data_IF_539990170462
#
_entry.id   IF_539990170462
#
_cell.length_a   1.000
_cell.length_b   1.000
_cell.length_c   1.000
_cell.angle_alpha   90.00
_cell.angle_beta   90.00
_cell.angle_gamma   90.00
#
_symmetry.space_group_name_H-M   'P 1'
#
loop_
_entity.id
_entity.type
_entity.pdbx_description
1 polymer ?
#
# COMPACT_ATOMS: atom_id res chain seq x y z
N UNK A 1 -12.69 -10.88 -11.88
CA UNK A 1 -11.63 -10.52 -12.07
C UNK A 1 -10.76 -10.15 -11.01
N UNK A 2 -9.69 -10.99 -10.59
CA UNK A 2 -8.52 -10.95 -9.67
C UNK A 2 -7.67 -10.00 -9.77
N UNK A 3 -8.18 -8.50 -9.89
CA UNK A 3 -7.13 -7.47 -9.90
C UNK A 3 -5.68 -7.82 -8.81
N UNK A 4 -4.99 -8.43 -8.89
CA UNK A 4 -3.69 -7.96 -8.10
C UNK A 4 -3.04 -6.58 -7.81
N UNK A 5 -3.22 -6.23 -6.85
CA UNK A 5 -2.89 -5.16 -6.11
C UNK A 5 -1.27 -5.30 -5.98
N UNK A 6 -0.10 -4.62 -6.08
CA UNK A 6 1.32 -4.87 -6.15
C UNK A 6 1.94 -3.91 -5.84
N UNK A 7 1.95 -3.82 -4.18
CA UNK A 7 2.62 -2.51 -3.67
C UNK A 7 4.02 -1.92 -4.43
N UNK A 8 4.58 -1.05 -4.45
CA UNK A 8 6.01 -0.91 -4.93
C UNK A 8 7.04 -1.04 -3.71
N UNK A 9 7.76 -1.86 -3.64
CA UNK A 9 8.63 -1.73 -2.76
C UNK A 9 9.93 -0.82 -2.86
N UNK A 10 10.63 -0.44 -1.23
CA UNK A 10 11.26 0.41 -1.45
C UNK A 10 12.82 0.05 -0.76
N UNK A 11 13.81 0.06 -1.32
CA UNK A 11 15.32 -0.14 -1.42
C UNK A 11 15.51 0.93 0.35
N UNK A 12 16.32 0.64 1.45
CA UNK A 12 16.86 1.28 2.71
C UNK A 12 16.79 2.83 2.20
N UNK A 13 17.59 3.26 1.00
CA UNK A 13 17.95 4.56 0.67
C UNK A 13 16.71 4.87 -0.13
N UNK A 14 15.67 4.78 -0.07
CA UNK A 14 14.75 5.29 -0.59
C UNK A 14 13.70 5.16 0.15
N UNK A 15 13.63 4.95 1.45
CA UNK A 15 12.31 5.37 2.60
C UNK A 15 12.46 6.67 2.83
N UNK A 16 11.66 7.02 2.91
CA UNK A 16 10.94 8.51 3.13
C UNK A 16 10.50 9.02 4.83
N UNK A 17 9.48 7.93 4.94
CA UNK A 17 8.95 7.63 6.03
C UNK A 17 9.65 7.43 7.32
N UNK A 18 9.65 8.05 8.42
CA UNK A 18 10.45 7.85 9.83
C UNK A 18 8.96 6.74 10.13
N UNK A 19 9.80 5.74 11.39
CA UNK A 19 9.02 5.13 12.12
C UNK A 19 7.86 5.41 12.65
N UNK A 20 8.14 6.46 13.29
CA UNK A 20 6.32 7.07 13.28
C UNK A 20 5.66 7.61 12.55
N UNK A 21 5.99 7.62 11.06
CA UNK A 21 4.99 8.40 10.07
C UNK A 21 4.45 7.18 9.56
N UNK A 22 5.03 6.12 9.39
CA UNK A 22 4.98 4.54 9.18
C UNK A 22 3.89 3.85 9.87
N UNK A 23 3.88 4.56 11.43
CA UNK A 23 2.89 4.11 12.19
C UNK A 23 1.67 4.80 12.01
N UNK A 24 1.49 6.38 11.47
CA UNK A 24 0.52 7.04 11.03
C UNK A 24 -0.26 6.69 9.91
N UNK A 25 0.62 5.74 8.75
CA UNK A 25 -0.09 5.33 7.46
C UNK A 25 -0.52 4.11 7.71
N UNK A 26 0.09 2.99 8.28
CA UNK A 26 -0.79 2.02 8.91
C UNK A 26 -1.75 1.93 9.18
N UNK A 27 -2.13 2.69 10.81
CA UNK A 27 -3.72 2.96 11.26
C UNK A 27 -4.05 3.98 10.54
N UNK A 28 -3.86 4.62 9.43
CA UNK A 28 -4.45 5.48 8.70
C UNK A 28 -5.39 3.93 7.25
N UNK A 29 -4.72 3.50 7.02
CA UNK A 29 -5.04 2.61 5.63
C UNK A 29 -6.00 1.11 6.40
N UNK A 30 -5.67 0.98 7.94
CA UNK A 30 -6.15 -0.31 8.49
C UNK A 30 -7.12 -0.20 9.81
N UNK A 31 -8.08 -0.93 9.85
CA UNK A 31 -9.09 -0.46 10.76
C UNK A 31 -9.11 -0.54 12.24
N UNK A 32 -9.45 0.24 12.82
CA UNK A 32 -8.90 0.52 14.76
C UNK A 32 -8.56 -1.01 15.57
N UNK A 33 -9.35 -2.33 14.75
CA UNK A 33 -9.41 -3.67 15.13
C UNK A 33 -7.69 -3.78 14.84
N UNK A 34 -6.79 -3.34 14.05
CA UNK A 34 -5.70 -3.72 13.62
C UNK A 34 -4.71 -2.91 14.26
N UNK A 35 -5.16 -1.61 14.81
CA UNK A 35 -4.11 -1.01 15.32
C UNK A 35 -3.56 -1.41 16.91
N UNK A 36 -3.74 -2.16 17.66
CA UNK A 36 -2.91 -2.82 18.52
C UNK A 36 -2.33 -4.51 18.22
N UNK A 37 -1.91 -4.44 16.90
CA UNK A 37 -1.07 -5.16 16.28
C UNK A 37 0.16 -4.13 15.62
N UNK A 38 -0.36 -2.75 15.00
CA UNK A 38 0.32 -2.12 14.61
C UNK A 38 1.16 -1.37 15.79
N UNK A 39 0.64 -1.27 16.79
CA UNK A 39 1.35 -0.79 18.21
C UNK A 39 2.44 -1.65 18.47
N UNK A 40 2.26 -2.72 18.30
CA UNK A 40 3.01 -4.15 18.88
C UNK A 40 4.54 -3.82 17.53
N UNK A 41 4.46 -3.82 16.44
CA UNK A 41 5.33 -3.46 15.53
C UNK A 41 6.38 -2.96 15.63
N UNK A 42 7.82 -3.51 15.67
CA UNK A 42 9.18 -3.57 14.99
C UNK A 42 9.08 -2.59 14.19
N UNK A 43 9.22 -1.65 13.81
CA UNK A 43 9.37 -0.56 12.80
C UNK A 43 10.62 -0.83 11.59
N UNK A 44 10.83 -2.00 11.18
CA UNK A 44 11.75 -2.47 10.41
C UNK A 44 11.31 -1.59 8.67
N UNK A 45 13.17 -1.39 8.29
CA UNK A 45 13.04 -0.94 7.09
C UNK A 45 12.12 -1.58 5.87
N UNK A 46 12.20 -2.99 6.24
CA UNK A 46 10.55 -3.42 5.56
C UNK A 46 9.52 -3.33 6.23
N UNK A 47 8.63 -3.01 7.19
CA UNK A 47 7.86 -1.97 7.40
C UNK A 47 7.44 -0.88 6.78
N UNK A 48 8.63 -0.06 7.13
CA UNK A 48 8.88 1.24 6.47
C UNK A 48 8.23 1.38 5.23
N UNK A 49 8.98 0.15 4.27
CA UNK A 49 8.36 -0.10 3.11
C UNK A 49 7.15 -0.46 2.60
N UNK A 50 6.74 -0.89 3.29
CA UNK A 50 5.41 -1.82 3.10
C UNK A 50 4.36 -0.69 3.36
N UNK A 51 4.60 0.68 4.81
CA UNK A 51 3.77 1.65 5.05
C UNK A 51 3.85 2.57 3.57
N UNK A 52 5.06 2.56 3.02
CA UNK A 52 5.15 3.58 1.84
C UNK A 52 4.83 3.36 0.94
N UNK A 53 4.44 2.08 0.45
CA UNK A 53 3.80 1.60 -0.56
C UNK A 53 2.36 1.20 -0.55
N UNK A 54 1.50 1.39 0.65
CA UNK A 54 0.26 1.39 0.83
C UNK A 54 0.04 2.94 0.67
N UNK A 55 1.09 3.76 1.05
CA UNK A 55 0.34 5.57 0.64
C UNK A 55 0.59 5.49 -0.74
N UNK A 56 1.41 5.19 -1.22
CA UNK A 56 1.88 5.32 -2.71
C UNK A 56 0.64 5.25 -3.47
N UNK A 57 0.42 3.68 -3.57
CA UNK A 57 -0.52 2.68 -3.76
C UNK A 57 -2.05 3.69 -3.67
N UNK A 58 -2.22 4.31 -2.53
CA UNK A 58 -3.75 4.80 -1.82
C UNK A 58 -3.40 6.53 -2.81
N UNK A 59 -2.36 7.38 -3.12
CA UNK A 59 -2.58 8.28 -3.58
C UNK A 59 -2.54 8.08 -5.03
N UNK A 60 -2.34 7.10 -5.57
CA UNK A 60 -2.16 6.74 -7.09
C UNK A 60 -3.43 6.57 -7.51
N UNK A 61 -4.36 5.52 -6.67
CA UNK A 61 -5.40 4.88 -7.51
C UNK A 61 -6.26 5.97 -6.67
N UNK A 62 -6.40 7.26 -6.10
CA UNK A 62 -6.80 8.07 -5.89
C UNK A 62 -7.48 9.23 -6.60
N UNK A 63 -6.30 9.75 -7.13
CA UNK A 63 -6.26 10.16 -8.84
C UNK A 63 -6.91 9.64 -10.00
N UNK A 64 -6.49 8.07 -9.88
CA UNK A 64 -7.20 7.35 -10.94
C UNK A 64 -8.82 7.35 -10.68
N UNK A 65 -9.25 6.83 -9.33
CA UNK A 65 -10.57 7.58 -8.77
C UNK A 65 -11.01 8.94 -8.83
N UNK A 66 -10.12 9.85 -8.59
CA UNK A 66 -10.90 11.38 -9.06
C UNK A 66 -11.20 11.56 -9.82
N UNK A 67 -10.97 11.00 -11.21
CA UNK A 67 -11.68 10.65 -12.59
C UNK A 67 -12.97 10.26 -13.23
N UNK A 68 -13.27 9.66 -11.65
CA UNK A 68 -14.44 8.62 -11.60
C UNK A 68 -15.41 8.97 -10.41
N UNK A 69 -14.52 9.99 -9.75
CA UNK A 69 -15.56 10.01 -8.65
C UNK A 69 -15.96 11.68 -8.13
N UNK A 70 -16.44 12.38 -9.43
CA UNK A 70 -17.64 13.30 -9.80
C UNK A 70 -18.66 12.79 -9.35
N UNK A 71 -18.63 11.38 -9.17
CA UNK A 71 -20.32 10.74 -9.19
C UNK A 71 -21.08 10.24 -7.86
N UNK A 72 -19.86 9.68 -7.18
CA UNK A 72 -19.78 9.35 -5.61
C UNK A 72 -19.04 9.95 -4.23
N UNK A 73 -20.17 10.11 -3.42
CA UNK A 73 -19.51 11.66 -2.72
C UNK A 73 -19.63 10.47 -0.78
N UNK A 74 -18.12 10.16 -0.81
CA UNK A 74 -17.63 9.67 0.39
C UNK A 74 -15.88 9.56 0.90
N UNK A 75 -15.75 10.92 0.76
CA UNK A 75 -14.00 11.40 1.07
C UNK A 75 -13.79 10.73 2.56
N UNK A 76 -12.81 9.54 2.70
CA UNK A 76 -12.30 9.71 4.28
C UNK A 76 -11.97 11.38 4.64
N UNK A 77 -12.23 11.55 6.16
CA UNK A 77 -11.35 12.76 6.57
C UNK A 77 -10.49 12.69 7.46
N UNK A 78 -8.90 12.56 6.43
CA UNK A 78 -7.85 12.47 7.45
C UNK A 78 -7.39 13.18 8.50
N UNK A 79 -6.91 12.43 9.81
CA UNK A 79 -6.48 13.10 10.76
C UNK A 79 -5.55 14.53 10.38
N UNK A 80 -5.48 15.48 11.47
CA UNK A 80 -4.54 16.54 11.20
C UNK A 80 -2.92 15.75 10.74
N UNK A 81 -2.62 15.27 11.80
CA UNK A 81 -1.46 14.15 11.59
C UNK A 81 -1.16 13.61 10.32
N UNK A 82 -1.87 12.83 9.81
CA UNK A 82 -2.19 12.04 8.35
C UNK A 82 -1.81 13.32 7.22
N UNK A 83 -2.72 13.98 7.12
CA UNK A 83 -2.65 15.13 5.89
C UNK A 83 -1.21 15.53 6.48
N UNK A 84 -0.62 15.85 7.20
CA UNK A 84 0.89 16.33 7.57
C UNK A 84 2.11 15.00 6.79
N UNK A 85 1.63 14.10 7.14
CA UNK A 85 2.78 12.70 6.51
C UNK A 85 2.51 13.02 5.23
N UNK A 86 1.00 13.26 4.67
CA UNK A 86 0.72 12.69 2.89
C UNK A 86 1.40 14.26 1.95
N UNK A 87 1.08 15.45 3.03
CA UNK A 87 2.08 16.33 2.65
C UNK A 87 3.58 16.40 2.43
N UNK A 88 4.34 16.06 3.44
CA UNK A 88 5.39 15.55 3.60
C UNK A 88 5.93 14.70 2.66
N UNK A 89 5.04 13.71 2.73
CA UNK A 89 5.79 12.74 1.51
C UNK A 89 5.71 12.99 -0.12
N UNK A 90 4.84 13.56 -0.23
CA UNK A 90 4.34 14.25 -1.86
C UNK A 90 5.39 15.35 -2.22
N UNK A 91 5.98 15.87 -0.99
CA UNK A 91 7.18 16.74 -1.53
C UNK A 91 8.38 16.31 -2.14
N UNK A 92 8.92 14.93 -1.11
CA UNK A 92 9.99 14.55 -1.04
C UNK A 92 9.51 12.87 -2.12
N UNK A 93 8.60 12.79 -2.72
CA UNK A 93 7.94 11.39 -3.59
C UNK A 93 8.63 11.89 -4.62
N UNK A 94 9.27 10.74 -5.64
CA UNK A 94 9.70 10.91 -6.59
C UNK A 94 8.37 10.96 -8.01
N UNK A 95 8.08 11.60 -8.50
CA UNK A 95 7.09 11.62 -9.85
C UNK A 95 7.27 10.65 -10.41
N UNK A 96 8.10 9.71 -10.87
CA UNK A 96 7.73 8.06 -11.71
C UNK A 96 7.59 6.86 -10.13
N UNK A 97 7.06 7.69 -9.54
CA UNK A 97 6.48 6.64 -8.41
C UNK A 97 5.10 6.36 -8.54
N UNK A 98 4.59 7.25 -9.23
CA UNK A 98 2.72 7.70 -9.44
C UNK A 98 2.63 6.79 -11.03
N UNK A 99 1.95 6.62 -11.25
CA UNK A 99 1.12 6.27 -12.84
C UNK A 99 0.08 7.53 -13.24
N UNK A 100 -0.64 7.90 -11.74
CA UNK A 100 -1.72 8.54 -11.95
C UNK A 100 -2.00 9.91 -11.37
N UNK A 101 -1.09 10.26 -10.33
CA UNK A 101 -0.62 10.98 -9.74
C UNK A 101 0.29 12.29 -10.08
N UNK A 102 0.07 13.89 -10.24
CA UNK A 102 0.73 14.60 -10.45
C UNK A 102 1.64 15.28 -9.76
N UNK A 103 2.41 16.08 -9.35
CA UNK A 103 3.17 16.91 -8.54
C UNK A 103 2.39 18.04 -7.97
N UNK A 104 1.37 18.51 -8.55
CA UNK A 104 0.55 19.80 -8.22
C UNK A 104 -0.32 18.43 -7.48
N UNK A 105 -1.01 17.42 -7.88
CA UNK A 105 -1.84 16.68 -6.94
C UNK A 105 -1.31 16.30 -5.68
N UNK A 106 -0.10 16.03 -5.54
CA UNK A 106 0.59 15.82 -4.44
C UNK A 106 0.22 16.56 -3.61
N UNK A 107 0.00 17.81 -3.58
CA UNK A 107 -0.31 19.25 -2.48
C UNK A 107 -1.43 19.36 -2.22
N UNK A 108 -2.37 18.29 -2.59
CA UNK A 108 -4.44 18.51 -2.06
C UNK A 108 -4.63 16.80 -2.24
N UNK A 109 -3.82 15.74 -1.44
CA UNK A 109 -4.50 14.59 -1.50
C UNK A 109 -5.49 14.25 -0.71
N UNK A 110 -6.31 13.87 -1.72
CA UNK A 110 -7.76 13.61 -1.07
C UNK A 110 -8.30 11.64 -1.38
N UNK A 111 -8.40 11.56 -0.53
CA UNK A 111 -8.38 9.88 -0.35
C UNK A 111 -10.07 8.91 0.13
N UNK A 112 -10.47 8.36 -0.21
CA UNK A 112 -11.62 7.95 -0.29
C UNK A 112 -11.69 6.55 0.28
N UNK A 113 -12.53 6.18 1.62
CA UNK A 113 -12.71 5.40 2.59
C UNK A 113 -12.91 3.72 1.65
N UNK A 114 -13.28 3.87 0.54
CA UNK A 114 -13.54 2.29 -0.02
C UNK A 114 -12.21 1.74 -0.42
N UNK A 115 -11.10 3.32 -1.12
CA UNK A 115 -9.85 2.68 -1.14
C UNK A 115 -9.19 2.25 0.09
N UNK A 116 -9.51 3.07 1.18
CA UNK A 116 -8.99 2.58 2.65
C UNK A 116 -9.33 1.16 2.82
N UNK A 117 -10.38 0.59 2.83
CA UNK A 117 -10.95 -0.12 2.84
C UNK A 117 -10.28 -1.51 2.17
N UNK A 118 -10.55 -0.95 0.46
CA UNK A 118 -9.67 -1.97 -0.37
C UNK A 118 -8.62 -2.39 -0.06
N UNK A 119 -7.83 -1.74 0.13
CA UNK A 119 -6.02 -2.08 0.72
C UNK A 119 -5.81 -2.55 2.12
N UNK A 120 -6.83 -2.63 2.76
CA UNK A 120 -6.79 -3.13 3.93
C UNK A 120 -6.62 -4.41 4.08
N UNK A 121 -8.10 -4.52 3.24
CA UNK A 121 -8.84 -6.02 3.31
C UNK A 121 -7.59 -7.15 2.04
N UNK A 122 -6.95 -6.30 1.17
CA UNK A 122 -6.31 -7.06 0.34
C UNK A 122 -4.55 -7.40 1.18
N UNK A 123 -3.81 -5.95 2.44
CA UNK A 123 -2.86 -6.65 2.76
C UNK A 123 -2.92 -6.89 4.33
N UNK A 124 -4.23 -7.36 4.75
CA UNK A 124 -4.63 -7.28 6.23
C UNK A 124 -3.34 -9.05 6.77
N UNK A 125 -3.39 -9.87 5.44
CA UNK A 125 -2.63 -11.04 5.91
C UNK A 125 -1.20 -10.81 5.56
N UNK A 126 -1.08 -9.73 5.11
CA UNK A 126 0.80 -9.66 5.27
C UNK A 126 1.29 -9.13 6.41
N UNK A 127 0.30 -7.48 6.74
CA UNK A 127 0.59 -6.91 7.88
C UNK A 127 0.41 -7.89 9.38
N UNK A 128 -0.42 -9.30 9.28
CA UNK A 128 -0.43 -10.36 10.68
C UNK A 128 1.02 -10.59 10.52
N UNK A 129 1.32 -11.21 8.66
CA UNK A 129 2.74 -11.73 8.78
C UNK A 129 4.00 -11.56 9.12
N UNK A 130 3.96 -9.86 8.90
CA UNK A 130 5.17 -8.82 9.44
C UNK A 130 5.06 -9.04 11.26
N UNK A 131 3.92 -9.12 11.71
CA UNK A 131 4.20 -9.45 13.34
C UNK A 131 4.58 -10.50 13.69
N UNK A 132 3.90 -11.84 12.95
CA UNK A 132 4.95 -13.33 13.14
C UNK A 132 5.93 -12.98 12.99
N UNK A 133 6.63 -12.08 11.96
CA UNK A 133 8.01 -12.58 11.18
C UNK A 133 9.14 -11.33 12.35
N UNK A 134 8.35 -10.48 12.95
CA UNK A 134 8.75 -9.59 13.70
C UNK A 134 10.00 -10.32 14.93
N UNK A 135 9.22 -11.75 14.88
CA UNK A 135 10.11 -12.49 15.66
C UNK A 135 11.25 -13.50 15.44
N UNK A 136 11.54 -13.09 14.27
CA UNK A 136 12.80 -13.85 13.36
C UNK A 136 13.30 -13.20 12.42
N UNK A 137 14.81 -12.83 12.18
CA UNK A 137 15.21 -12.47 11.18
C UNK A 137 14.92 -12.72 9.97
N UNK A 138 15.12 -12.58 8.67
CA UNK A 138 15.24 -12.74 7.39
C UNK A 138 14.53 -12.28 6.48
N UNK A 139 15.24 -11.52 5.58
CA UNK A 139 14.61 -11.72 4.24
C UNK A 139 14.02 -11.78 3.58
N UNK A 140 12.61 -10.96 3.54
CA UNK A 140 11.37 -11.16 2.13
C UNK A 140 12.09 -11.15 0.71
N UNK A 141 13.02 -12.40 0.00
CA UNK A 141 12.76 -12.20 -1.04
C UNK A 141 10.79 -12.16 -2.13
N UNK A 142 10.45 -11.27 -2.52
CA UNK A 142 8.88 -11.72 -3.14
C UNK A 142 8.76 -12.99 -3.71
N UNK A 143 8.16 -13.76 -3.09
CA UNK A 143 7.69 -14.89 -3.25
C UNK A 143 5.89 -14.36 -3.13
N UNK A 144 5.24 -13.45 -4.65
CA UNK A 144 4.16 -14.32 -5.30
C UNK A 144 4.31 -15.32 -5.59
N UNK A 145 3.02 -15.89 -4.58
CA UNK A 145 2.84 -18.06 -5.18
C UNK A 145 2.62 -18.17 -6.91
N UNK A 146 3.86 -18.13 -7.82
CA UNK A 146 3.83 -18.96 -8.66
C UNK A 146 2.60 -20.15 -8.69
N UNK A 147 1.33 -19.80 -8.62
CA UNK A 147 0.85 -21.22 -8.79
C UNK A 147 0.22 -21.04 -10.67
N UNK A 148 1.60 -22.21 -11.08
CA UNK A 148 1.85 -22.47 -12.20
C UNK A 148 0.10 -22.78 -12.78
N UNK A 149 -0.25 -22.74 -13.55
CA UNK A 149 -1.54 -22.68 -14.77
C UNK A 149 -1.40 -24.21 -14.83
N UNK A 150 -2.30 -24.80 -14.64
CA UNK A 150 -2.22 -26.43 -15.04
C UNK A 150 -2.55 -26.32 -16.60
N UNK A 151 -1.24 -26.94 -16.99
CA UNK A 151 -0.98 -26.94 -18.44
C UNK A 151 -2.23 -27.94 -19.52
N UNK A 152 -2.90 -27.10 -20.07
CA UNK A 152 -3.96 -27.35 -21.10
C UNK A 152 -3.40 -28.29 -21.70
N UNK A 153 -3.51 -29.70 -21.80
CA UNK A 153 -3.02 -30.50 -22.82
C UNK A 153 -4.16 -30.41 -24.01
N UNK A 154 -3.64 -29.92 -24.75
CA UNK A 154 -4.23 -29.53 -26.13
C UNK A 154 -3.34 -30.91 -27.39
N UNK A 155 -5.01 -31.50 -27.50
CA UNK A 155 -4.29 -32.49 -28.55
C UNK A 155 -3.66 -31.76 -29.75
N UNK A 156 -2.79 -33.21 -30.14
CA UNK A 156 -2.25 -33.44 -31.26
C UNK A 156 -1.94 -34.80 -31.50
N UNK A 157 -2.68 -35.11 -32.77
CA UNK A 157 -3.07 -36.22 -34.16
C UNK A 157 -1.95 -36.30 -34.58
N UNK A 158 -1.54 -37.36 -35.13
CA UNK A 158 -0.74 -37.65 -36.05
C UNK A 158 0.64 -38.34 -36.29
N UNK A 159 0.62 -39.68 -36.26
CA UNK A 159 1.86 -40.72 -36.68
C UNK A 159 1.53 -41.83 -36.61
#
# INVERSE_FOLDING_TARGET
>A
MSTSIHLKAFEPNELILSDEESIVVLKFVFDEVDHFVIDSLNITDLVRSFAQGLLVELIDESYAVGFVEALFRTTANPTAGVVKVMKGFGKKALKHWFEHATHVDLQDVKVYDFLKNRLALSFRSDLRTMVAKNGGQGRFIANVAIVGKPEEHALVWGG
#
